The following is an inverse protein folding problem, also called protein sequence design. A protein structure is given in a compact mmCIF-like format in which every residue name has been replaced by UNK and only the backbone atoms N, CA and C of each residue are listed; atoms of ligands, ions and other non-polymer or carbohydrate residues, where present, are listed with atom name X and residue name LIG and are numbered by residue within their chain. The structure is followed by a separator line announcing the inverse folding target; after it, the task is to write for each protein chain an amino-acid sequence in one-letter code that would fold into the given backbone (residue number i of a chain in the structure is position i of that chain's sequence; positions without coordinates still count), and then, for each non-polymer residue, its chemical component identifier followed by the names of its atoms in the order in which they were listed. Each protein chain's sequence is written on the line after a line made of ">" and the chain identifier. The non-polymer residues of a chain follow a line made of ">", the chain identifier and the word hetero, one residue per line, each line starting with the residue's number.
data_IF_062419421303
#
_entry.id   IF_062419421303
#
_cell.length_a   1.000
_cell.length_b   1.000
_cell.length_c   1.000
_cell.angle_alpha   90.00
_cell.angle_beta   90.00
_cell.angle_gamma   90.00
#
_symmetry.space_group_name_H-M   'P 1'
#
loop_
_entity.id
_entity.type
_entity.pdbx_description
1 polymer ?
#
# COMPACT_ATOMS: atom_id res chain seq x y z
N UNK A 1 14.87 -16.70 -16.89
CA UNK A 1 14.72 -15.74 -16.25
C UNK A 1 13.49 -15.08 -16.54
N UNK A 2 12.65 -15.27 -15.16
CA UNK A 2 11.43 -14.41 -15.14
C UNK A 2 10.97 -13.56 -15.36
N UNK A 3 9.89 -13.18 -16.42
CA UNK A 3 9.33 -11.93 -16.77
C UNK A 3 8.44 -11.79 -16.32
N UNK A 4 8.33 -10.32 -15.26
CA UNK A 4 8.07 -9.14 -14.23
C UNK A 4 7.44 -8.17 -15.09
N UNK A 5 6.04 -8.41 -15.35
CA UNK A 5 5.43 -6.45 -15.41
C UNK A 5 5.00 -5.95 -14.32
N UNK A 6 5.57 -4.85 -13.90
CA UNK A 6 5.38 -3.72 -13.23
C UNK A 6 4.38 -3.12 -14.04
N UNK A 7 2.63 -2.50 -13.05
CA UNK A 7 2.38 -1.36 -13.75
C UNK A 7 1.60 -0.62 -12.64
N UNK A 8 2.74 0.92 -13.40
CA UNK A 8 3.11 1.91 -12.65
C UNK A 8 4.11 2.31 -12.27
N UNK A 9 4.95 3.17 -13.36
CA UNK A 9 6.30 4.21 -13.01
C UNK A 9 5.97 5.16 -11.96
N UNK A 10 4.81 5.19 -11.22
CA UNK A 10 5.36 6.21 -9.52
C UNK A 10 6.54 6.06 -8.86
N UNK A 11 6.86 6.83 -7.57
CA UNK A 11 8.03 6.93 -6.98
C UNK A 11 8.07 5.56 -6.43
N UNK A 12 6.63 4.32 -6.27
CA UNK A 12 6.91 3.11 -5.43
C UNK A 12 7.59 1.85 -6.50
N UNK A 13 6.49 2.02 -7.67
CA UNK A 13 7.19 1.21 -9.09
C UNK A 13 8.16 1.18 -9.37
N UNK A 14 8.64 2.66 -9.74
CA UNK A 14 10.28 2.63 -10.29
C UNK A 14 11.13 1.74 -8.88
N UNK A 15 11.21 2.24 -8.29
CA UNK A 15 12.00 1.54 -6.90
C UNK A 15 11.89 -0.12 -7.25
N UNK A 16 10.55 -0.62 -6.76
CA UNK A 16 10.80 -1.86 -7.25
C UNK A 16 11.24 -2.55 -8.65
N UNK A 17 11.18 -1.39 -9.85
CA UNK A 17 11.64 -1.64 -10.87
C UNK A 17 13.22 -1.89 -10.61
N UNK A 18 13.88 -1.34 -10.08
CA UNK A 18 15.04 -0.51 -9.84
C UNK A 18 15.74 -1.89 -9.22
N UNK A 19 15.24 -2.38 -8.04
CA UNK A 19 15.38 -3.80 -7.75
C UNK A 19 15.45 -4.90 -8.10
N UNK A 20 14.04 -5.65 -8.46
CA UNK A 20 13.60 -6.53 -9.79
C UNK A 20 14.17 -6.74 -10.74
N UNK A 21 14.86 -5.47 -11.62
CA UNK A 21 15.69 -5.54 -12.68
C UNK A 21 17.01 -6.33 -12.59
N UNK A 22 17.56 -6.78 -11.08
CA UNK A 22 18.99 -7.37 -10.91
C UNK A 22 18.48 -8.94 -11.18
N UNK A 23 17.83 -9.33 -10.78
CA UNK A 23 17.03 -10.63 -10.70
C UNK A 23 16.10 -11.40 -11.76
N UNK A 24 15.53 -10.37 -12.49
CA UNK A 24 14.62 -10.76 -13.23
C UNK A 24 14.54 -9.85 -14.57
N UNK A 25 13.29 -10.24 -15.64
CA UNK A 25 13.42 -9.69 -16.89
C UNK A 25 12.10 -8.63 -16.43
N UNK A 26 12.64 -7.44 -16.44
CA UNK A 26 11.36 -6.29 -16.00
C UNK A 26 10.95 -5.60 -17.14
N UNK A 27 9.69 -5.51 -17.27
CA UNK A 27 8.86 -4.47 -18.25
C UNK A 27 8.17 -3.33 -17.47
N UNK A 28 8.53 -1.91 -17.54
CA UNK A 28 7.68 -1.22 -16.59
C UNK A 28 6.18 -0.23 -17.57
N UNK A 29 5.44 -0.56 -17.24
CA UNK A 29 4.13 -0.14 -17.99
C UNK A 29 3.44 1.24 -17.22
N UNK A 30 3.68 2.57 -17.81
CA UNK A 30 2.85 3.68 -17.39
C UNK A 30 2.50 4.85 -18.49
N UNK A 31 1.71 5.16 -18.14
CA UNK A 31 1.16 6.15 -19.52
C UNK A 31 2.07 7.69 -19.86
N UNK A 32 3.26 7.50 -18.82
CA UNK A 32 4.13 9.00 -19.06
C UNK A 32 5.41 8.52 -19.14
N UNK A 33 5.46 8.40 -20.91
CA UNK A 33 6.58 7.89 -21.14
C UNK A 33 7.65 9.05 -21.07
N UNK A 34 7.64 10.08 -20.77
CA UNK A 34 9.33 10.77 -19.79
C UNK A 34 9.88 10.33 -18.64
N UNK A 35 8.98 9.31 -17.36
CA UNK A 35 9.26 8.91 -16.01
C UNK A 35 9.69 7.30 -16.86
N UNK A 36 9.34 7.01 -17.89
CA UNK A 36 9.30 5.57 -18.55
C UNK A 36 10.75 5.46 -18.82
N UNK A 37 11.20 6.32 -19.94
CA UNK A 37 12.42 6.91 -20.61
C UNK A 37 13.20 7.24 -19.44
N UNK A 38 12.84 8.24 -18.14
CA UNK A 38 14.21 8.37 -17.38
C UNK A 38 14.39 7.33 -16.36
N UNK A 39 13.97 6.20 -16.59
CA UNK A 39 13.80 5.00 -15.39
C UNK A 39 14.73 4.20 -16.23
N UNK A 40 14.27 3.71 -17.56
CA UNK A 40 15.09 3.01 -18.80
C UNK A 40 16.93 3.47 -19.53
N UNK A 41 16.86 4.40 -19.02
CA UNK A 41 17.98 5.28 -19.04
C UNK A 41 18.75 5.14 -17.77
N UNK A 42 18.50 4.36 -16.56
CA UNK A 42 19.18 4.21 -15.27
C UNK A 42 19.21 3.08 -14.71
N UNK A 43 18.40 1.94 -15.50
CA UNK A 43 18.25 0.56 -15.09
C UNK A 43 17.75 -0.03 -16.23
N UNK A 44 18.54 -1.56 -16.36
CA UNK A 44 18.41 -2.31 -17.63
C UNK A 44 17.22 -2.99 -17.93
N UNK A 45 15.87 -2.34 -17.77
CA UNK A 45 14.80 -2.66 -17.96
C UNK A 45 13.82 -2.52 -19.54
N UNK A 46 12.81 -2.63 -19.33
CA UNK A 46 11.99 -2.60 -20.97
C UNK A 46 10.78 -1.64 -20.49
N UNK A 47 10.06 -0.85 -21.42
CA UNK A 47 9.33 0.25 -20.75
C UNK A 47 8.55 0.05 -21.88
N UNK A 48 6.78 0.17 -21.56
CA UNK A 48 5.96 -0.02 -22.26
C UNK A 48 4.73 1.45 -21.90
N UNK A 49 4.66 2.26 -22.87
CA UNK A 49 3.95 3.48 -22.68
C UNK A 49 2.31 2.75 -22.87
N UNK A 50 1.32 2.88 -21.58
CA UNK A 50 -0.21 2.26 -22.31
C UNK A 50 -1.16 3.41 -20.67
N UNK A 51 -2.19 3.14 -21.53
CA UNK A 51 -3.00 3.06 -20.39
C UNK A 51 -3.78 2.32 -19.59
N UNK A 52 -3.44 1.80 -18.14
CA UNK A 52 -3.98 0.83 -17.31
C UNK A 52 -5.38 0.90 -16.87
N UNK A 53 -5.73 2.00 -17.28
CA UNK A 53 -7.41 2.17 -17.11
C UNK A 53 -8.22 1.69 -18.29
N UNK A 54 -7.70 1.55 -19.05
CA UNK A 54 -8.11 0.74 -20.48
C UNK A 54 -7.75 -0.85 -20.52
N UNK A 55 -8.26 -1.97 -20.08
CA UNK A 55 -8.80 -2.80 -19.50
C UNK A 55 -7.62 -3.95 -21.51
N UNK A 56 -7.93 -3.53 -22.26
CA UNK A 56 -7.37 -4.20 -23.60
C UNK A 56 -5.78 -3.67 -23.45
N UNK A 57 -5.63 -2.38 -23.57
CA UNK A 57 -4.36 -1.69 -22.84
C UNK A 57 -3.32 -3.02 -22.00
N UNK A 58 -4.52 -2.79 -21.33
CA UNK A 58 -3.90 -3.69 -20.01
C UNK A 58 -3.31 -5.29 -20.08
N UNK A 59 -4.30 -5.41 -20.78
CA UNK A 59 -4.09 -7.48 -21.26
C UNK A 59 -3.05 -7.36 -22.18
N UNK A 60 -3.31 -6.44 -23.18
CA UNK A 60 -1.65 -6.50 -24.14
C UNK A 60 -0.93 -6.33 -23.52
N UNK A 61 -0.41 -5.31 -22.38
CA UNK A 61 0.51 -4.74 -21.77
C UNK A 61 1.47 -5.84 -20.82
N UNK A 62 0.86 -7.19 -20.51
CA UNK A 62 0.77 -8.12 -19.51
C UNK A 62 1.16 -9.30 -20.26
N UNK A 63 0.82 -9.53 -21.49
CA UNK A 63 0.86 -10.99 -21.91
C UNK A 63 2.25 -11.07 -22.32
N UNK A 64 2.08 -12.29 -22.05
CA UNK A 64 3.44 -13.23 -22.06
C UNK A 64 4.46 -12.55 -20.41
N UNK A 65 3.81 -12.52 -19.70
CA UNK A 65 4.23 -12.17 -18.05
C UNK A 65 4.26 -13.33 -17.39
N UNK A 66 5.05 -13.66 -16.43
CA UNK A 66 4.89 -14.64 -15.41
C UNK A 66 4.45 -14.49 -13.65
N UNK A 67 4.87 -12.98 -14.00
CA UNK A 67 4.08 -12.52 -12.92
C UNK A 67 4.18 -10.76 -13.00
N UNK A 68 3.00 -10.43 -12.61
CA UNK A 68 2.61 -9.12 -12.89
C UNK A 68 2.81 -8.37 -11.13
N UNK A 69 3.34 -7.04 -11.27
CA UNK A 69 3.24 -6.40 -9.36
C UNK A 69 2.50 -5.23 -10.20
N UNK A 70 1.81 -4.71 -9.26
CA UNK A 70 0.27 -3.67 -9.27
C UNK A 70 0.91 -2.67 -8.36
N UNK A 71 1.27 -1.59 -8.79
CA UNK A 71 1.78 -0.38 -8.18
C UNK A 71 0.51 0.74 -8.48
N UNK A 72 0.02 0.57 -9.25
CA UNK A 72 -1.22 1.45 -9.36
C UNK A 72 -1.83 2.34 -8.51
N UNK A 73 -2.57 3.55 -8.52
CA UNK A 73 -3.05 4.17 -7.60
C UNK A 73 -4.01 3.06 -7.31
N UNK A 74 -4.61 3.69 -5.72
CA UNK A 74 -5.99 2.80 -5.39
C UNK A 74 -7.04 2.78 -6.24
N UNK A 75 -7.58 3.88 -6.31
CA UNK A 75 -8.97 4.19 -6.88
C UNK A 75 -9.00 3.54 -8.44
N UNK A 76 -7.42 2.86 -9.16
CA UNK A 76 -7.51 2.04 -10.17
C UNK A 76 -7.46 0.55 -9.80
N UNK A 77 -6.95 0.50 -8.44
CA UNK A 77 -6.52 -0.81 -8.06
C UNK A 77 -7.10 -2.31 -8.01
N UNK A 78 -8.27 -2.02 -7.53
CA UNK A 78 -9.58 -3.36 -7.86
C UNK A 78 -10.26 -3.68 -8.77
N UNK A 79 -10.22 -2.75 -10.08
CA UNK A 79 -10.34 -3.12 -11.73
C UNK A 79 -9.22 -3.74 -12.38
N UNK A 80 -7.75 -3.09 -12.01
CA UNK A 80 -6.75 -3.61 -12.37
C UNK A 80 -6.18 -5.26 -11.73
N UNK A 81 -6.62 -5.34 -10.87
CA UNK A 81 -6.02 -6.48 -10.21
C UNK A 81 -7.31 -7.50 -10.63
N UNK A 82 -8.52 -7.19 -10.73
CA UNK A 82 -9.47 -8.08 -11.51
C UNK A 82 -8.88 -8.44 -12.88
N UNK A 83 -8.71 -7.71 -13.78
CA UNK A 83 -8.39 -8.07 -15.01
C UNK A 83 -6.70 -8.84 -15.16
N UNK A 84 -5.90 -8.67 -14.62
CA UNK A 84 -4.35 -9.51 -14.38
C UNK A 84 -5.22 -10.98 -13.90
N UNK A 85 -6.05 -11.11 -12.93
CA UNK A 85 -6.87 -12.36 -12.87
C UNK A 85 -7.79 -12.99 -13.79
N UNK A 86 -8.30 -11.87 -14.53
CA UNK A 86 -8.57 -12.68 -15.85
C UNK A 86 -7.73 -13.36 -16.88
N UNK A 87 -6.67 -12.64 -16.94
CA UNK A 87 -5.32 -13.14 -18.33
C UNK A 87 -4.97 -14.43 -17.64
N UNK A 88 -5.70 -14.70 -16.13
CA UNK A 88 -4.17 -16.21 -15.64
C UNK A 88 -3.20 -15.88 -15.30
N UNK A 89 -2.41 -14.38 -14.79
CA UNK A 89 -0.93 -14.36 -14.39
C UNK A 89 -1.24 -14.24 -13.03
N UNK A 90 -0.53 -14.75 -12.70
CA UNK A 90 0.04 -14.14 -10.80
C UNK A 90 0.11 -12.88 -10.54
N UNK A 91 -0.29 -12.50 -9.81
CA UNK A 91 -0.02 -11.05 -9.07
C UNK A 91 0.76 -10.45 -7.95
N UNK A 92 1.46 -10.03 -7.66
CA UNK A 92 1.64 -8.83 -6.33
C UNK A 92 0.78 -7.62 -6.67
N UNK A 93 0.18 -7.47 -5.55
CA UNK A 93 -0.50 -5.95 -5.80
C UNK A 93 -0.18 -4.78 -4.44
N UNK A 94 0.17 -4.16 -4.37
CA UNK A 94 0.54 -3.25 -3.19
C UNK A 94 -0.67 -1.80 -3.20
N UNK A 95 -1.29 -1.97 -4.33
CA UNK A 95 -2.71 -1.00 -4.16
C UNK A 95 -3.43 -0.84 -3.01
N UNK A 96 -3.72 -0.16 -2.26
CA UNK A 96 -4.75 0.13 -1.36
C UNK A 96 -5.91 0.98 -2.20
N UNK A 97 -7.28 -0.12 -2.43
CA UNK A 97 -8.34 0.62 -2.82
C UNK A 97 -9.51 -0.30 -1.84
N UNK A 98 -11.16 0.47 -1.71
CA UNK A 98 -11.68 0.53 -1.52
C UNK A 98 -12.54 -0.78 -0.66
N UNK A 99 -12.72 -1.37 -2.13
CA UNK A 99 -13.22 -2.89 -2.48
C UNK A 99 -12.58 -3.72 -1.53
N UNK A 100 -13.09 -4.58 -1.01
CA UNK A 100 -12.78 -5.83 -0.58
C UNK A 100 -12.23 -6.88 -1.57
N UNK A 101 -10.78 -7.00 -1.92
CA UNK A 101 -10.05 -8.01 -2.23
C UNK A 101 -10.16 -9.24 -2.62
N UNK A 102 -11.05 -9.97 -1.35
CA UNK A 102 -11.59 -11.42 -1.30
C UNK A 102 -12.59 -11.58 -1.77
N UNK A 103 -13.35 -10.47 -2.20
CA UNK A 103 -14.41 -10.59 -3.33
C UNK A 103 -13.77 -11.31 -5.25
N UNK A 104 -12.64 -11.50 -5.05
CA UNK A 104 -12.17 -11.91 -6.83
C UNK A 104 -11.45 -13.54 -6.30
N UNK A 105 -11.21 -13.81 -5.07
CA UNK A 105 -10.85 -15.30 -4.06
C UNK A 105 -11.43 -16.30 -5.48
N UNK A 106 -12.73 -16.33 -5.98
CA UNK A 106 -13.55 -17.42 -6.49
C UNK A 106 -12.93 -17.09 -7.92
N UNK A 107 -12.57 -15.84 -8.98
CA UNK A 107 -12.17 -15.83 -9.81
C UNK A 107 -11.05 -15.97 -9.96
N UNK A 108 -9.87 -16.18 -9.11
CA UNK A 108 -8.26 -16.45 -8.80
C UNK A 108 -8.46 -17.67 -8.37
N UNK A 109 -8.96 -18.37 -8.23
CA UNK A 109 -9.12 -20.15 -7.76
C UNK A 109 -9.44 -20.58 -9.30
N UNK A 110 -10.48 -20.08 -10.09
CA UNK A 110 -11.23 -21.01 -11.24
C UNK A 110 -9.60 -20.29 -12.21
N UNK A 111 -8.86 -19.24 -12.54
CA UNK A 111 -8.03 -19.31 -13.17
C UNK A 111 -6.81 -19.81 -12.53
N UNK A 112 -7.19 -20.15 -11.69
CA UNK A 112 -5.34 -21.28 -11.20
C UNK A 112 -4.61 -19.96 -10.82
N UNK A 113 -4.81 -18.87 -10.39
CA UNK A 113 -3.54 -17.52 -10.21
C UNK A 113 -3.80 -17.78 -8.68
N UNK A 114 -2.55 -17.19 -8.46
CA UNK A 114 -1.69 -16.76 -7.00
C UNK A 114 -2.53 -14.84 -7.34
N UNK A 115 -2.90 -14.63 -6.30
CA UNK A 115 -3.22 -13.05 -6.06
C UNK A 115 -2.31 -13.19 -4.72
N UNK A 116 -1.55 -12.20 -4.33
CA UNK A 116 -0.90 -11.79 -3.26
C UNK A 116 -1.66 -9.71 -3.00
N UNK A 117 -2.13 -10.13 -2.13
CA UNK A 117 -2.82 -8.60 -2.00
C UNK A 117 -2.44 -7.86 -0.81
N UNK A 118 -2.62 -6.37 -0.23
CA UNK A 118 -1.97 -5.79 0.65
C UNK A 118 -0.54 -5.55 0.78
N UNK A 119 0.44 -5.74 -0.22
CA UNK A 119 1.73 -6.04 -0.05
C UNK A 119 2.53 -4.96 -0.22
N UNK A 120 2.25 -3.73 0.29
CA UNK A 120 3.06 -2.16 1.26
C UNK A 120 3.81 -2.56 2.41
N UNK A 121 3.81 -1.58 3.05
CA UNK A 121 4.41 -1.14 4.25
C UNK A 121 3.58 -1.57 5.28
N UNK A 122 2.01 -0.49 5.24
CA UNK A 122 0.92 -0.89 5.87
C UNK A 122 -0.03 -0.29 5.67
N UNK A 123 -0.85 -1.33 4.42
CA UNK A 123 -0.69 -2.69 5.04
C UNK A 123 0.14 -3.83 3.94
N UNK A 124 0.62 -4.78 4.73
CA UNK A 124 2.13 -5.24 3.91
C UNK A 124 3.37 -5.69 4.78
N UNK A 125 4.37 -5.43 4.86
CA UNK A 125 5.28 -5.37 6.02
C UNK A 125 4.92 -6.02 6.66
N UNK A 126 3.83 -4.97 7.74
CA UNK A 126 3.06 -5.00 8.72
C UNK A 126 2.21 -6.87 9.20
N UNK A 127 1.86 -7.00 8.11
CA UNK A 127 1.21 -8.55 8.42
C UNK A 127 2.20 -9.11 8.00
N UNK A 128 3.15 -9.32 7.31
CA UNK A 128 4.34 -10.57 7.24
C UNK A 128 4.81 -10.69 9.26
N UNK A 129 5.36 -9.27 9.39
CA UNK A 129 5.92 -9.03 10.80
C UNK A 129 5.00 -9.80 12.01
N UNK A 130 3.63 -9.71 11.57
CA UNK A 130 2.37 -10.21 12.67
C UNK A 130 2.23 -11.65 12.16
N UNK A 131 2.55 -12.20 10.81
CA UNK A 131 2.44 -13.86 10.94
C UNK A 131 3.27 -14.73 11.37
N UNK A 132 4.50 -13.90 10.78
CA UNK A 132 5.99 -14.85 11.28
C UNK A 132 5.99 -14.70 13.15
N UNK A 133 4.84 -13.67 13.92
CA UNK A 133 5.62 -13.67 14.93
C UNK A 133 4.14 -14.75 15.54
N UNK A 134 3.06 -14.27 15.20
CA UNK A 134 1.91 -15.38 15.57
C UNK A 134 2.31 -17.03 14.93
N UNK A 135 2.71 -17.40 14.27
CA UNK A 135 3.67 -18.94 14.13
C UNK A 135 3.97 -19.15 15.43
N UNK A 136 4.28 -18.36 16.11
CA UNK A 136 5.83 -18.91 17.09
C UNK A 136 5.35 -18.43 18.90
N UNK A 137 4.35 -17.03 18.65
CA UNK A 137 3.84 -16.82 20.00
C UNK A 137 1.66 -16.75 19.46
N UNK A 138 1.47 -16.63 20.91
CA UNK A 138 0.18 -16.41 21.51
C UNK A 138 0.39 -14.82 21.18
N UNK A 139 -0.26 -14.09 20.27
CA UNK A 139 -0.62 -12.65 19.84
C UNK A 139 -1.65 -12.18 20.63
N UNK A 140 -1.70 -11.60 21.55
CA UNK A 140 -2.82 -11.26 22.06
C UNK A 140 -3.82 -9.76 21.87
N UNK A 141 -2.38 -9.01 21.27
CA UNK A 141 -2.88 -7.50 20.57
C UNK A 141 -1.60 -7.26 19.41
N UNK A 142 -2.08 -6.31 18.40
CA UNK A 142 -1.20 -5.90 17.44
C UNK A 142 -1.44 -4.86 17.35
N UNK A 143 -0.60 -3.58 17.14
CA UNK A 143 -0.55 -2.22 16.45
C UNK A 143 0.60 -2.15 15.94
N UNK A 144 0.11 -1.32 14.40
CA UNK A 144 1.04 -0.65 13.47
C UNK A 144 0.80 0.62 13.33
N UNK A 145 2.11 1.27 14.17
CA UNK A 145 2.35 2.77 13.74
C UNK A 145 2.98 3.09 12.59
N UNK A 146 2.80 3.40 11.54
CA UNK A 146 2.97 3.57 10.61
C UNK A 146 3.29 5.53 10.20
N UNK A 147 4.09 6.16 9.54
CA UNK A 147 4.14 7.61 8.89
C UNK A 147 5.51 7.68 8.01
N UNK A 148 4.94 8.77 7.28
CA UNK A 148 6.22 9.55 6.21
C UNK A 148 6.53 10.60 6.94
N UNK A 149 7.79 10.87 7.71
CA UNK A 149 8.23 11.98 7.99
C UNK A 149 9.30 12.66 7.30
N UNK A 150 9.34 13.81 7.37
CA UNK A 150 10.37 14.40 6.46
C UNK A 150 12.02 14.36 7.32
N UNK A 151 13.07 14.31 6.37
CA UNK A 151 14.27 13.95 7.59
C UNK A 151 14.52 15.66 7.86
N UNK A 152 13.87 16.59 7.92
CA UNK A 152 13.85 17.70 8.76
C UNK A 152 12.74 18.60 8.53
N UNK A 153 12.51 18.55 10.09
CA UNK A 153 11.31 19.31 10.28
C UNK A 153 11.02 20.96 9.62
N UNK A 154 9.92 21.45 9.27
CA UNK A 154 9.45 22.04 8.34
C UNK A 154 8.05 22.55 8.42
N UNK A 155 7.93 23.49 9.31
CA UNK A 155 6.40 24.09 9.21
C UNK A 155 6.02 24.60 7.75
N UNK A 156 4.39 24.49 7.67
CA UNK A 156 4.01 23.53 8.43
C UNK A 156 3.78 22.23 7.80
N UNK A 157 5.02 21.75 7.39
CA UNK A 157 4.82 20.79 6.28
C UNK A 157 5.52 19.88 7.17
N UNK A 158 4.75 19.06 8.11
CA UNK A 158 5.47 17.87 9.19
C UNK A 158 5.22 16.23 8.97
N UNK A 159 4.67 16.40 7.64
CA UNK A 159 4.20 14.68 7.05
C UNK A 159 5.27 14.79 5.56
N UNK A 160 5.71 13.99 4.85
CA UNK A 160 6.31 13.56 3.85
C UNK A 160 5.68 11.95 3.39
N UNK A 161 4.73 12.30 2.16
CA UNK A 161 4.00 11.08 1.65
C UNK A 161 5.28 10.88 0.95
N UNK A 162 5.63 9.30 1.06
CA UNK A 162 7.07 8.32 0.25
C UNK A 162 6.05 7.93 -0.77
N UNK A 163 4.81 7.92 -0.90
CA UNK A 163 3.46 7.44 -2.17
C UNK A 163 3.08 8.29 -3.01
N UNK A 164 1.85 7.77 -3.47
CA UNK A 164 1.14 8.68 -4.14
C UNK A 164 0.45 9.81 -2.92
N UNK A 165 0.16 11.07 -2.97
CA UNK A 165 -0.16 11.93 -3.14
C UNK A 165 -1.93 11.93 -2.48
N UNK A 166 -2.42 11.50 -3.87
CA UNK A 166 -3.61 10.71 -3.76
C UNK A 166 -4.50 10.02 -2.98
N UNK A 167 -3.94 8.96 -2.48
CA UNK A 167 -3.80 7.66 -2.04
C UNK A 167 -3.60 8.23 -0.29
N UNK A 168 -2.90 9.25 0.19
CA UNK A 168 -2.32 10.28 1.50
C UNK A 168 -3.96 10.44 2.01
N UNK A 169 -4.75 11.35 0.81
CA UNK A 169 -5.86 11.75 1.00
C UNK A 169 -6.89 11.24 1.44
N UNK A 170 -6.90 9.93 0.55
CA UNK A 170 -7.60 8.75 0.54
C UNK A 170 -7.64 8.31 2.18
N UNK A 171 -6.32 7.95 2.65
CA UNK A 171 -6.30 7.96 3.97
C UNK A 171 -7.06 8.35 5.48
N UNK A 172 -6.63 9.79 5.13
CA UNK A 172 -7.51 10.81 5.93
C UNK A 172 -9.22 11.04 5.91
N UNK A 173 -9.47 10.44 4.92
CA UNK A 173 -10.93 10.46 4.93
C UNK A 173 -11.71 9.16 5.07
N UNK A 174 -11.19 8.40 4.59
CA UNK A 174 -11.36 6.61 4.59
C UNK A 174 -11.75 6.31 6.08
N UNK A 175 -13.05 5.79 6.61
CA UNK A 175 -13.08 5.35 7.95
C UNK A 175 -11.91 4.40 8.25
N UNK A 176 -11.60 4.36 9.65
CA UNK A 176 -11.00 3.23 9.72
C UNK A 176 -11.32 2.45 10.44
N UNK A 177 -10.99 1.35 10.23
CA UNK A 177 -11.66 -0.30 10.46
C UNK A 177 -10.35 -0.91 11.49
N UNK A 178 -11.13 -1.54 12.73
CA UNK A 178 -10.29 -1.33 13.55
C UNK A 178 -10.58 -2.80 14.39
N UNK A 179 -9.99 -4.15 14.93
CA UNK A 179 -10.32 -5.29 15.51
C UNK A 179 -10.28 -4.58 16.90
N UNK A 180 -11.54 -4.70 18.22
CA UNK A 180 -11.32 -4.76 19.28
C UNK A 180 -12.17 -5.29 20.08
N UNK A 181 -11.64 -6.05 20.89
CA UNK A 181 -12.37 -7.37 21.94
C UNK A 181 -12.83 -8.01 20.98
N UNK A 182 -11.87 -8.50 19.62
CA UNK A 182 -12.57 -9.37 18.66
C UNK A 182 -13.52 -9.26 17.95
N UNK A 183 -13.95 -7.87 17.75
CA UNK A 183 -15.35 -7.56 16.66
C UNK A 183 -14.19 -6.44 16.16
N UNK A 184 -15.21 -6.17 14.53
CA UNK A 184 -14.46 -5.47 13.83
C UNK A 184 -15.44 -3.99 13.94
N UNK A 185 -14.82 -2.64 14.62
CA UNK A 185 -15.04 -1.61 15.15
C UNK A 185 -14.47 -0.55 13.62
N UNK A 186 -15.56 0.23 13.17
CA UNK A 186 -15.22 1.49 12.50
C UNK A 186 -15.25 2.95 13.03
N UNK A 187 -13.99 3.76 12.95
CA UNK A 187 -14.33 4.92 13.58
C UNK A 187 -13.68 6.03 12.62
N UNK A 188 -14.07 7.18 12.41
CA UNK A 188 -13.41 8.17 11.49
C UNK A 188 -12.21 8.30 11.61
N UNK A 189 -11.72 8.26 10.36
CA UNK A 189 -10.67 8.45 10.05
C UNK A 189 -9.79 9.91 10.97
N UNK A 190 -8.47 9.93 11.22
CA UNK A 190 -7.89 10.66 12.36
C UNK A 190 -8.29 10.51 13.60
N UNK A 191 -9.05 9.68 14.10
CA UNK A 191 -9.75 9.70 15.51
C UNK A 191 -8.94 9.03 16.27
N UNK A 192 -9.16 9.25 17.82
CA UNK A 192 -8.02 9.13 18.88
C UNK A 192 -6.71 9.20 18.75
N UNK A 193 -6.49 10.46 18.72
CA UNK A 193 -5.26 11.35 18.39
C UNK A 193 -4.26 11.19 19.71
N UNK A 194 -3.29 10.44 19.64
CA UNK A 194 -2.30 10.06 21.16
C UNK A 194 -0.95 10.60 21.08
N UNK A 195 -0.60 11.21 22.26
CA UNK A 195 1.25 11.32 21.75
C UNK A 195 2.21 9.66 22.10
N UNK A 196 3.04 9.98 20.91
CA UNK A 196 4.02 8.75 20.97
C UNK A 196 5.25 8.85 21.06
N UNK A 197 5.99 8.71 22.27
CA UNK A 197 7.63 8.99 21.96
C UNK A 197 8.63 7.51 20.91
N UNK A 198 8.95 8.20 20.20
CA UNK A 198 9.95 7.21 19.22
C UNK A 198 11.17 7.54 19.11
N UNK A 199 12.23 7.47 19.65
CA UNK A 199 13.12 7.08 19.75
C UNK A 199 13.96 6.77 18.10
N UNK A 200 15.09 7.93 17.77
CA UNK A 200 15.85 9.07 17.57
C UNK A 200 14.52 10.05 17.54
N UNK A 201 13.27 10.09 16.95
CA UNK A 201 12.51 10.75 16.37
C UNK A 201 11.99 12.02 16.98
N UNK A 202 11.76 12.03 18.51
CA UNK A 202 10.93 12.16 19.57
C UNK A 202 9.62 12.08 19.33
N UNK A 203 8.68 12.86 20.34
CA UNK A 203 6.90 12.97 20.01
C UNK A 203 6.50 13.40 18.73
N UNK A 204 5.53 12.28 18.76
CA UNK A 204 4.67 12.22 17.16
C UNK A 204 3.55 12.31 17.84
N UNK A 205 2.48 12.28 17.24
CA UNK A 205 0.86 12.43 17.26
C UNK A 205 0.18 11.10 16.52
N UNK A 206 -0.21 10.23 17.07
CA UNK A 206 -0.51 9.19 16.53
C UNK A 206 -2.08 8.92 16.17
N UNK A 207 -2.87 8.38 15.19
CA UNK A 207 -3.99 8.68 14.93
C UNK A 207 -4.56 7.60 13.77
N UNK A 208 -5.81 7.39 14.34
CA UNK A 208 -6.43 5.84 13.51
C UNK A 208 -6.51 6.10 12.24
N UNK A 209 -6.47 5.20 11.04
CA UNK A 209 -6.67 4.89 9.83
C UNK A 209 -6.51 3.67 9.51
N UNK A 210 -7.19 3.50 8.49
CA UNK A 210 -7.40 1.98 7.72
C UNK A 210 -6.49 1.30 7.25
N UNK A 211 -6.33 0.06 7.27
CA UNK A 211 -4.86 -0.64 6.60
C UNK A 211 -4.53 -1.86 6.96
N UNK A 212 -6.23 -2.29 7.59
CA UNK A 212 -5.61 -3.86 8.40
C UNK A 212 -7.25 -4.72 7.82
N UNK A 213 -7.62 -4.35 6.81
CA UNK A 213 -9.07 -5.14 6.05
C UNK A 213 -8.42 -6.19 5.88
N UNK A 214 -7.29 -6.75 5.22
CA UNK A 214 -7.14 -8.12 4.95
C UNK A 214 -6.73 -9.39 6.14
N UNK A 215 -6.77 -8.21 7.68
CA UNK A 215 -6.58 -8.93 8.95
C UNK A 215 -7.69 -9.01 9.96
N UNK A 216 -8.61 -8.84 9.46
CA UNK A 216 -10.17 -9.17 10.08
C UNK A 216 -10.70 -10.43 10.27
N UNK A 217 -10.82 -11.15 9.36
CA UNK A 217 -11.03 -12.40 9.61
C UNK A 217 -9.80 -13.44 10.25
N UNK A 218 -9.03 -13.23 10.98
CA UNK A 218 -7.75 -14.02 11.11
C UNK A 218 -8.14 -14.31 12.77
N UNK A 219 -9.54 -13.86 13.47
CA UNK A 219 -9.72 -14.46 14.57
C UNK A 219 -8.70 -14.09 15.60
N UNK A 220 -8.10 -12.94 15.55
CA UNK A 220 -7.23 -12.41 16.32
C UNK A 220 -7.62 -11.09 17.41
N UNK A 221 -7.77 -11.12 18.63
CA UNK A 221 -8.79 -10.56 19.41
C UNK A 221 -8.12 -8.83 19.49
N UNK A 222 -7.02 -8.47 18.83
CA UNK A 222 -7.13 -7.18 18.91
C UNK A 222 -6.45 -6.48 17.42
N UNK A 223 -6.54 -5.84 16.72
CA UNK A 223 -5.65 -5.14 15.35
C UNK A 223 -6.14 -4.21 15.42
N UNK A 224 -5.21 -2.80 15.33
CA UNK A 224 -4.97 -1.31 15.51
C UNK A 224 -3.88 -1.12 14.28
N UNK A 225 -4.18 0.26 13.28
CA UNK A 225 -3.23 0.60 12.59
C UNK A 225 -3.44 1.97 13.19
N UNK A 226 -2.37 3.17 13.16
CA UNK A 226 -2.10 4.21 13.80
C UNK A 226 -1.53 5.03 12.52
N UNK A 227 -1.62 6.12 11.99
CA UNK A 227 -0.68 6.48 11.49
C UNK A 227 -0.01 7.55 12.34
N UNK A 228 1.27 7.66 12.20
CA UNK A 228 1.92 8.71 13.10
C UNK A 228 2.15 10.35 12.28
N UNK A 229 2.25 11.57 12.64
CA UNK A 229 2.70 12.59 11.96
C UNK A 229 2.96 13.11 13.33
N UNK A 230 4.53 14.15 12.87
CA UNK A 230 4.94 15.58 14.05
C UNK A 230 4.02 16.17 14.54
N UNK A 231 3.79 16.09 15.79
CA UNK A 231 2.45 17.12 16.62
C UNK A 231 2.49 18.51 15.48
N UNK A 232 1.34 19.06 15.65
CA UNK A 232 1.15 20.06 15.50
C UNK A 232 1.83 21.39 16.70
N UNK A 233 2.68 22.24 16.32
CA UNK A 233 3.14 23.25 17.42
C UNK A 233 1.65 23.97 18.15
N UNK A 234 1.27 23.47 19.53
CA UNK A 234 0.38 24.23 19.93
C UNK A 234 0.62 25.56 19.88
N UNK A 235 -0.44 26.47 18.93
CA UNK A 235 -0.67 28.16 19.12
C UNK A 235 -0.67 28.16 20.89
N UNK A 236 0.47 28.55 21.52
CA UNK A 236 0.10 28.91 22.67
C UNK A 236 -0.59 30.69 22.76
N UNK A 237 -1.89 30.33 23.66
CA UNK A 237 -2.83 31.36 23.47
C UNK A 237 -4.02 31.35 22.82
N UNK A 238 -5.01 30.33 22.81
CA UNK A 238 -6.38 30.51 22.80
C UNK A 238 -6.91 30.27 24.11
N UNK A 239 -6.72 30.70 25.02
CA UNK A 239 -7.89 29.74 26.02
C UNK A 239 -9.59 30.27 25.45
N UNK A 240 -10.08 29.49 25.99
CA UNK A 240 -11.46 29.15 25.57
C UNK A 240 -12.28 30.21 26.61
N UNK A 241 -13.34 30.92 25.58
CA UNK A 241 -14.23 32.17 26.66
C UNK A 241 -15.23 31.68 27.38
#
# INVERSE_FOLDING_TARGET
>A
MHNVVILGAGMVGSAMAADLCREASVTVVDRAADRLAALAGQHPLQTRVANLADADALRAAIAGADLVVGAVPGFMGFATLQTVIETGVNVVDISFFDEDPFELDALARDRGVTAVVDCGVAPGLSHIVLGYHAERMAVESFRCLVGGLPARRSWPWQYKAPFSPIDVLEEYIRPARLMVDGEVVTKPALSDPEPVEIEPVGTLEAFNTDGLRSLQDDGRAEHGRKDVALPRPHRAGARPP
#
